data_IF_439646810776
#
_entry.id   IF_439646810776
#
_cell.length_a   1.000
_cell.length_b   1.000
_cell.length_c   1.000
_cell.angle_alpha   90.00
_cell.angle_beta   90.00
_cell.angle_gamma   90.00
#
_symmetry.space_group_name_H-M   'P 1'
#
loop_
_entity.id
_entity.type
_entity.pdbx_description
1 polymer ?
#
# COMPACT_ATOMS: atom_id res chain seq x y z
N UNK A 1 -7.58 -10.34 -16.50
CA UNK A 1 -8.10 -10.00 -15.55
C UNK A 1 -9.62 -9.05 -15.38
N UNK A 2 -9.87 -9.01 -14.47
CA UNK A 2 -11.60 -8.53 -14.12
C UNK A 2 -11.11 -7.24 -12.88
N UNK A 3 -11.33 -6.11 -13.40
CA UNK A 3 -11.72 -5.28 -12.17
C UNK A 3 -13.29 -5.09 -12.02
N UNK A 4 -13.36 -4.98 -10.42
CA UNK A 4 -15.04 -4.05 -10.36
C UNK A 4 -15.04 -3.18 -11.06
N UNK A 5 -16.42 -2.51 -11.00
CA UNK A 5 -16.32 -1.24 -11.41
C UNK A 5 -16.14 0.18 -10.40
N UNK A 6 -15.65 -0.05 -9.52
CA UNK A 6 -15.05 0.43 -8.08
C UNK A 6 -13.79 0.97 -8.26
N UNK A 7 -13.18 -0.49 -8.50
CA UNK A 7 -11.53 -0.70 -9.14
C UNK A 7 -10.90 0.01 -10.28
N UNK A 8 -12.04 0.05 -11.27
CA UNK A 8 -11.99 0.90 -12.82
C UNK A 8 -11.92 2.54 -12.46
N UNK A 9 -12.94 2.39 -11.95
CA UNK A 9 -13.41 4.32 -11.12
C UNK A 9 -11.74 4.71 -11.08
N UNK A 10 -11.56 3.90 -9.73
CA UNK A 10 -10.05 4.12 -8.47
C UNK A 10 -9.11 4.26 -9.78
N UNK A 11 -8.66 3.05 -10.82
CA UNK A 11 -8.16 3.19 -11.36
C UNK A 11 -8.08 4.93 -12.88
N UNK A 12 -9.22 5.00 -12.85
CA UNK A 12 -9.48 6.36 -13.71
C UNK A 12 -9.27 7.32 -13.28
N UNK A 13 -9.31 7.33 -11.85
CA UNK A 13 -9.03 8.73 -10.80
C UNK A 13 -7.52 8.93 -10.81
N UNK A 14 -6.52 7.87 -10.77
CA UNK A 14 -4.98 8.11 -10.74
C UNK A 14 -4.76 8.65 -11.84
N UNK A 15 -5.01 7.86 -13.28
CA UNK A 15 -5.04 8.48 -14.61
C UNK A 15 -5.18 10.22 -14.69
N UNK A 16 -5.97 10.59 -14.01
CA UNK A 16 -6.31 12.36 -13.43
C UNK A 16 -5.26 13.32 -12.82
N UNK A 17 -4.54 12.58 -11.96
CA UNK A 17 -3.55 13.23 -11.12
C UNK A 17 -2.12 13.63 -11.87
N UNK A 18 -0.94 13.94 -11.22
CA UNK A 18 -0.45 14.97 -11.62
C UNK A 18 1.27 14.35 -11.20
N UNK A 19 2.03 14.16 -11.80
CA UNK A 19 3.53 14.24 -11.54
C UNK A 19 3.58 12.90 -11.80
N UNK A 20 5.08 12.60 -10.99
CA UNK A 20 5.52 11.64 -11.05
C UNK A 20 5.20 10.52 -10.53
N UNK A 21 4.20 10.73 -9.54
CA UNK A 21 3.36 9.62 -8.93
C UNK A 21 2.51 8.96 -9.89
N UNK A 22 1.85 9.42 -11.01
CA UNK A 22 0.83 8.97 -11.81
C UNK A 22 1.54 7.96 -12.74
N UNK A 23 2.76 8.66 -13.13
CA UNK A 23 3.61 7.88 -13.92
C UNK A 23 4.28 6.49 -13.28
N UNK A 24 4.62 6.56 -12.26
CA UNK A 24 4.87 5.51 -11.63
C UNK A 24 3.44 4.45 -11.67
N UNK A 25 2.85 5.06 -11.13
CA UNK A 25 1.45 4.12 -10.71
C UNK A 25 0.63 3.53 -12.02
N UNK A 26 0.89 4.13 -12.98
CA UNK A 26 0.57 3.83 -14.39
C UNK A 26 1.61 2.68 -15.30
N UNK A 27 2.80 3.16 -14.73
CA UNK A 27 4.04 1.92 -14.88
C UNK A 27 3.25 0.28 -14.13
N UNK A 28 2.83 0.87 -12.92
CA UNK A 28 2.22 -0.36 -11.94
C UNK A 28 1.01 -0.99 -12.45
N UNK A 29 -0.07 -0.30 -13.24
CA UNK A 29 -0.89 -0.97 -13.83
C UNK A 29 -0.54 -2.05 -15.18
N UNK A 30 0.09 -0.91 -15.77
CA UNK A 30 0.81 -2.21 -17.22
C UNK A 30 1.64 -2.87 -16.46
N UNK A 31 2.33 -3.35 -15.86
CA UNK A 31 2.89 -4.24 -15.10
C UNK A 31 1.79 -5.58 -14.44
N UNK A 32 0.77 -5.12 -13.73
CA UNK A 32 -0.03 -6.01 -13.77
C UNK A 32 -0.77 -6.51 -14.32
N UNK A 33 -1.57 -5.76 -15.50
CA UNK A 33 -2.04 -6.28 -16.40
C UNK A 33 -0.81 -7.40 -17.37
N UNK A 34 0.05 -7.02 -17.60
CA UNK A 34 0.77 -8.08 -18.31
C UNK A 34 1.28 -9.35 -17.27
N UNK A 35 1.38 -8.99 -16.47
CA UNK A 35 1.74 -10.16 -15.80
C UNK A 35 0.49 -10.86 -15.78
N UNK A 36 -1.17 -10.76 -15.50
CA UNK A 36 -2.15 -11.62 -16.30
C UNK A 36 -2.00 -12.21 -17.14
N UNK A 37 -1.49 -11.32 -18.10
CA UNK A 37 -1.72 -11.89 -19.86
C UNK A 37 -0.50 -13.06 -20.08
N UNK A 38 1.22 -12.72 -18.96
CA UNK A 38 1.83 -13.96 -19.24
C UNK A 38 1.76 -14.37 -18.30
N UNK A 39 0.65 -15.35 -17.74
CA UNK A 39 0.89 -16.02 -16.79
C UNK A 39 0.49 -17.40 -17.00
N UNK A 40 0.41 -18.33 -18.38
CA UNK A 40 0.29 -18.87 -18.78
C UNK A 40 1.48 -19.28 -19.70
N UNK A 41 1.99 -18.31 -20.45
CA UNK A 41 2.92 -18.81 -21.81
C UNK A 41 4.76 -18.25 -21.28
N UNK A 42 4.52 -17.28 -19.98
CA UNK A 42 5.98 -16.63 -18.96
C UNK A 42 5.46 -16.55 -18.20
N UNK A 43 5.24 -17.74 -17.10
CA UNK A 43 4.96 -17.62 -15.96
C UNK A 43 5.68 -17.41 -14.78
N UNK A 44 7.14 -17.51 -15.09
CA UNK A 44 8.28 -16.59 -14.02
C UNK A 44 8.26 -14.94 -14.50
N UNK A 45 8.11 -14.41 -15.99
CA UNK A 45 7.83 -13.50 -16.16
C UNK A 45 6.75 -12.59 -15.25
N UNK A 46 6.14 -13.55 -15.95
CA UNK A 46 4.73 -12.93 -14.96
C UNK A 46 4.42 -13.18 -13.26
N UNK A 47 5.20 -13.77 -12.95
CA UNK A 47 5.72 -13.47 -11.07
C UNK A 47 6.56 -12.00 -11.22
N UNK A 48 7.78 -11.98 -12.20
CA UNK A 48 9.16 -10.93 -12.10
C UNK A 48 7.68 -9.18 -12.24
N UNK A 49 6.72 -9.41 -13.10
CA UNK A 49 6.16 -8.18 -13.20
C UNK A 49 4.88 -8.15 -12.36
N UNK A 50 4.59 -9.17 -11.94
CA UNK A 50 3.69 -8.83 -10.31
C UNK A 50 4.12 -8.24 -8.91
N UNK A 51 5.52 -8.16 -9.62
CA UNK A 51 6.62 -7.90 -8.15
C UNK A 51 6.41 -6.75 -8.60
N UNK A 52 7.46 -6.06 -9.81
CA UNK A 52 7.56 -5.30 -10.30
C UNK A 52 6.19 -3.83 -10.10
N UNK A 53 5.24 -4.24 -10.35
CA UNK A 53 3.79 -3.85 -10.21
C UNK A 53 3.74 -3.08 -8.82
N UNK A 54 3.92 -3.79 -7.63
CA UNK A 54 3.65 -3.65 -6.51
C UNK A 54 4.56 -2.48 -6.23
N UNK A 55 5.90 -2.99 -6.32
CA UNK A 55 7.17 -1.14 -6.27
C UNK A 55 7.07 -0.09 -7.40
N UNK A 56 6.27 -0.50 -8.01
CA UNK A 56 5.59 0.98 -8.58
C UNK A 56 4.67 1.42 -8.11
N UNK A 57 3.69 0.86 -7.91
CA UNK A 57 1.90 1.31 -6.75
C UNK A 57 3.04 2.18 -5.53
N UNK A 58 4.12 1.02 -5.20
CA UNK A 58 4.89 1.63 -3.61
C UNK A 58 5.67 3.31 -4.09
N UNK A 59 5.94 2.91 -5.03
CA UNK A 59 6.81 4.44 -5.57
C UNK A 59 6.00 5.70 -5.51
N UNK A 60 4.81 5.09 -6.67
CA UNK A 60 3.85 6.28 -6.40
C UNK A 60 3.42 6.96 -5.05
N UNK A 61 2.74 6.23 -4.25
CA UNK A 61 3.27 6.69 -2.70
C UNK A 61 4.04 7.47 -2.11
N UNK A 62 5.46 7.11 -2.43
CA UNK A 62 6.21 7.94 -1.85
C UNK A 62 6.28 9.23 -2.81
N UNK A 63 6.43 8.99 -4.08
CA UNK A 63 6.06 10.21 -4.95
C UNK A 63 5.01 11.49 -3.77
N UNK A 64 3.72 10.74 -3.60
CA UNK A 64 2.56 11.98 -3.19
C UNK A 64 3.30 12.23 -2.01
N UNK A 65 4.19 11.58 -0.87
CA UNK A 65 4.16 11.82 0.44
C UNK A 65 5.20 13.02 -0.16
N UNK A 66 6.33 12.73 -0.79
CA UNK A 66 7.39 13.71 -0.76
C UNK A 66 6.89 15.17 -1.04
N UNK A 67 6.24 14.48 -2.49
CA UNK A 67 5.41 16.33 -3.08
C UNK A 67 4.83 16.67 -2.08
N UNK A 68 4.03 16.07 -0.95
CA UNK A 68 3.43 16.86 -0.23
C UNK A 68 4.44 17.56 1.23
N UNK A 69 5.52 17.22 1.13
CA UNK A 69 6.03 17.01 2.34
C UNK A 69 5.84 16.61 3.46
N UNK A 70 5.41 16.08 3.53
CA UNK A 70 5.23 15.09 4.88
C UNK A 70 6.88 15.08 5.92
N UNK A 71 6.49 15.31 7.12
CA UNK A 71 7.73 15.27 8.24
C UNK A 71 8.41 13.71 7.70
N UNK A 72 9.21 13.72 7.62
CA UNK A 72 10.29 11.98 6.82
C UNK A 72 10.24 11.69 5.78
N UNK A 73 9.35 12.56 5.19
CA UNK A 73 9.33 11.73 3.75
C UNK A 73 10.56 11.63 2.94
N UNK A 74 11.54 12.97 3.02
CA UNK A 74 12.97 12.88 2.12
C UNK A 74 13.33 11.49 2.72
N UNK A 75 13.70 10.86 3.49
CA UNK A 75 14.53 9.47 4.16
C UNK A 75 13.59 8.40 3.21
N UNK A 76 12.68 8.84 2.61
CA UNK A 76 11.96 7.45 1.74
C UNK A 76 12.57 7.14 0.74
N UNK A 77 13.54 6.12 0.37
CA UNK A 77 14.77 5.82 -0.66
C UNK A 77 13.51 4.93 -2.10
N UNK A 78 12.81 5.61 -3.18
CA UNK A 78 12.07 5.26 -4.07
C UNK A 78 12.85 3.87 -4.83
N UNK A 79 14.36 3.95 -4.33
CA UNK A 79 14.86 2.90 -5.12
C UNK A 79 15.61 1.78 -4.30
N UNK A 80 15.50 1.69 -2.72
CA UNK A 80 15.55 0.61 -2.67
C UNK A 80 14.46 0.15 -1.97
N UNK A 81 14.66 -1.76 -2.59
CA UNK A 81 13.48 -2.83 -2.69
C UNK A 81 12.93 -2.89 -1.29
N UNK A 82 13.67 -2.58 -0.30
CA UNK A 82 13.48 -3.06 1.31
C UNK A 82 12.13 -2.13 1.48
N UNK A 83 12.56 -0.25 1.14
CA UNK A 83 11.58 0.58 1.10
C UNK A 83 10.45 0.21 0.45
N UNK A 84 10.06 -0.45 -0.83
CA UNK A 84 9.24 -0.56 -1.36
C UNK A 84 8.19 -1.64 -1.01
N UNK A 85 8.84 -2.73 -0.48
CA UNK A 85 8.33 -4.27 -0.38
C UNK A 85 8.00 -4.04 1.28
N UNK A 86 8.84 -3.88 1.78
CA UNK A 86 8.05 -3.20 3.25
C UNK A 86 6.80 -2.32 3.79
N UNK A 87 6.69 -1.86 2.77
CA UNK A 87 5.01 -1.13 2.78
C UNK A 87 3.48 -1.65 3.14
N UNK A 88 3.76 -3.24 2.29
CA UNK A 88 2.35 -3.95 2.42
C UNK A 88 2.18 -4.20 3.75
N UNK A 89 3.45 -4.85 4.34
CA UNK A 89 3.28 -5.58 5.68
C UNK A 89 3.27 -4.32 7.01
N UNK A 90 3.48 -3.43 6.20
CA UNK A 90 3.52 -1.89 7.30
C UNK A 90 1.98 -1.68 7.65
N UNK A 91 1.32 -1.69 5.86
CA UNK A 91 -0.23 -1.01 6.22
C UNK A 91 -1.09 -2.17 6.53
N UNK A 92 -0.97 -3.40 6.54
CA UNK A 92 -1.47 -4.62 7.02
C UNK A 92 -1.42 -4.49 8.60
N UNK A 93 -0.07 -3.89 9.22
CA UNK A 93 -0.14 -4.12 10.66
C UNK A 93 -1.01 -2.56 11.09
N UNK A 94 -0.81 -1.97 10.37
CA UNK A 94 -1.64 -0.62 10.90
C UNK A 94 -3.27 -0.73 10.52
N UNK A 95 -3.69 -1.85 9.82
CA UNK A 95 -4.86 -1.87 9.52
C UNK A 95 -5.99 -2.88 10.46
N UNK A 96 -5.07 -3.47 11.12
CA UNK A 96 -5.53 -4.67 12.05
C UNK A 96 -5.45 -3.53 13.07
N UNK A 97 -4.49 -2.55 13.84
CA UNK A 97 -4.38 -1.52 14.60
C UNK A 97 -5.76 -0.65 14.34
N UNK A 98 -6.00 -0.35 13.24
CA UNK A 98 -7.08 0.33 12.99
C UNK A 98 -8.74 -0.41 13.21
N UNK A 99 -8.85 -1.77 12.84
CA UNK A 99 -9.70 -2.57 13.23
C UNK A 99 -9.80 -2.57 14.74
N UNK A 100 -8.99 -3.06 15.61
CA UNK A 100 -9.02 -2.81 17.01
C UNK A 100 -9.61 -2.02 17.37
N UNK A 101 -9.35 -0.86 17.45
CA UNK A 101 -9.89 0.77 17.47
C UNK A 101 -11.15 1.39 17.19
N UNK A 102 -11.50 0.51 15.57
CA UNK A 102 -12.98 1.16 15.32
C UNK A 102 -14.07 0.69 16.05
N UNK A 103 -13.42 -1.06 16.16
CA UNK A 103 -14.08 -2.28 16.51
C UNK A 103 -15.51 -2.47 15.79
N UNK A 104 -17.12 -1.83 15.77
CA UNK A 104 -17.87 -2.82 14.68
C UNK A 104 -18.41 -1.64 13.55
N UNK A 105 -17.49 -0.30 13.71
CA UNK A 105 -17.70 0.72 12.82
C UNK A 105 -16.93 0.08 11.94
N UNK A 106 -17.63 0.36 10.17
CA UNK A 106 -17.20 0.13 9.28
C UNK A 106 -16.82 1.20 8.26
N UNK A 107 -15.57 1.37 8.00
CA UNK A 107 -15.25 2.40 7.35
C UNK A 107 -15.58 1.70 5.63
N UNK A 108 -16.24 2.52 5.04
CA UNK A 108 -16.59 2.61 3.53
C UNK A 108 -15.17 3.60 2.88
N UNK A 109 -15.44 3.05 1.67
CA UNK A 109 -14.40 3.79 0.44
C UNK A 109 -15.64 4.23 -0.29
N UNK A 110 -15.64 5.35 -0.60
CA UNK A 110 -16.32 5.62 -1.82
C UNK A 110 -16.02 7.23 -2.34
N UNK A 111 -16.29 7.32 -3.55
CA UNK A 111 -16.24 8.66 -4.59
C UNK A 111 -16.86 9.99 -4.05
N UNK A 112 -16.35 10.89 -3.71
CA UNK A 112 -17.79 12.01 -3.45
C UNK A 112 -17.05 13.24 -3.99
N UNK A 113 -17.63 13.87 -4.97
CA UNK A 113 -18.06 15.06 -5.39
C UNK A 113 -18.57 16.70 -4.79
N UNK A 114 -19.16 16.57 -3.56
CA UNK A 114 -20.36 17.53 -2.92
C UNK A 114 -19.07 18.20 -2.03
N UNK A 115 -17.67 16.87 -1.05
CA UNK A 115 -17.23 18.07 -0.06
C UNK A 115 -16.37 18.35 -0.66
N UNK A 116 -16.30 18.98 -2.11
CA UNK A 116 -15.35 20.60 -2.19
C UNK A 116 -15.58 21.33 -2.47
N UNK A 117 -14.58 22.32 -2.74
CA UNK A 117 -15.40 23.23 -3.14
C UNK A 117 -15.12 23.36 -4.66
N UNK A 118 -14.31 22.68 -5.16
CA UNK A 118 -13.86 22.48 -6.50
C UNK A 118 -14.82 21.39 -7.32
N UNK A 119 -15.28 21.27 -6.75
CA UNK A 119 -16.58 20.24 -7.24
C UNK A 119 -15.61 18.84 -8.23
N UNK A 120 -14.79 18.48 -7.50
CA UNK A 120 -13.95 17.25 -8.24
C UNK A 120 -14.17 16.18 -7.50
N UNK A 121 -13.98 15.24 -8.24
CA UNK A 121 -14.65 13.69 -7.31
C UNK A 121 -13.23 13.20 -6.76
N UNK A 122 -13.43 12.89 -5.59
CA UNK A 122 -12.10 12.23 -4.97
C UNK A 122 -12.41 10.97 -3.66
N UNK A 123 -11.50 10.31 -4.07
CA UNK A 123 -12.17 8.81 -3.18
C UNK A 123 -12.04 9.66 -1.24
N UNK A 124 -12.58 8.89 -0.54
CA UNK A 124 -12.77 9.53 0.68
C UNK A 124 -12.91 7.92 1.50
N UNK A 125 -12.53 8.20 3.07
CA UNK A 125 -13.60 7.34 3.75
C UNK A 125 -14.63 7.46 4.52
N UNK A 126 -15.94 7.10 3.91
CA UNK A 126 -16.96 7.20 5.26
C UNK A 126 -16.68 6.40 6.38
N UNK A 127 -17.42 7.17 7.95
CA UNK A 127 -17.33 5.83 8.48
C UNK A 127 -18.47 6.45 8.92
N UNK A 128 -19.34 5.03 9.40
CA UNK A 128 -20.71 4.76 9.57
C UNK A 128 -21.35 4.31 11.35
N UNK A 129 -21.84 4.93 11.92
CA UNK A 129 -22.53 4.74 13.27
C UNK A 129 -23.38 4.25 13.25
N UNK A 130 -24.05 3.32 13.92
CA UNK A 130 -25.35 3.10 14.46
C UNK A 130 -26.02 3.13 15.70
N UNK A 131 -26.84 4.10 16.27
CA UNK A 131 -27.56 4.55 17.21
C UNK A 131 -27.88 3.01 17.89
N UNK A 132 -28.81 3.44 19.18
CA UNK A 132 -29.26 2.42 19.62
C UNK A 132 -30.44 1.50 19.50
N UNK A 133 -30.93 2.16 18.33
CA UNK A 133 -32.27 1.61 17.43
C UNK A 133 -31.52 0.93 16.03
N UNK A 134 -30.30 1.01 15.93
CA UNK A 134 -30.09 0.70 14.40
C UNK A 134 -30.03 1.51 13.07
N UNK A 135 -30.20 2.93 13.97
CA UNK A 135 -30.03 3.57 12.63
C UNK A 135 -28.59 4.63 12.63
N UNK A 136 -28.76 4.59 10.81
CA UNK A 136 -27.01 4.93 10.54
C UNK A 136 -26.89 6.18 10.71
N UNK A 137 -25.69 6.90 10.90
CA UNK A 137 -25.46 8.09 10.95
C UNK A 137 -24.19 7.94 10.50
N UNK A 138 -23.28 8.95 9.31
CA UNK A 138 -21.95 8.82 9.34
C UNK A 138 -21.09 10.14 8.77
N UNK A 139 -20.03 10.23 8.83
CA UNK A 139 -19.13 10.93 9.11
C UNK A 139 -17.94 10.89 7.85
N UNK A 140 -17.41 12.18 7.61
CA UNK A 140 -16.16 12.03 6.47
C UNK A 140 -15.38 12.84 7.78
N UNK A 141 -13.66 12.28 7.82
CA UNK A 141 -12.70 12.79 7.63
C UNK A 141 -12.38 13.99 6.94
N UNK A 142 -12.19 15.07 7.01
CA UNK A 142 -12.31 16.12 5.91
C UNK A 142 -10.37 16.84 6.27
N UNK A 143 -9.48 16.66 5.54
CA UNK A 143 -9.01 15.70 4.13
C UNK A 143 -9.52 14.13 5.04
N UNK A 144 -9.78 12.88 3.64
CA UNK A 144 -9.96 11.63 4.32
C UNK A 144 -9.22 10.89 5.68
N UNK A 145 -7.88 11.09 5.70
CA UNK A 145 -7.23 10.38 6.77
C UNK A 145 -6.85 11.68 8.13
N UNK A 146 -7.20 12.93 7.52
CA UNK A 146 -7.28 13.80 8.63
C UNK A 146 -7.71 13.74 10.01
N UNK A 147 -7.13 12.42 10.96
CA UNK A 147 -7.36 11.98 12.22
C UNK A 147 -6.00 11.36 12.90
N UNK A 148 -5.77 11.75 14.30
CA UNK A 148 -4.65 11.30 14.68
C UNK A 148 -5.18 9.22 15.44
N UNK A 149 -4.59 8.67 15.24
CA UNK A 149 -4.95 7.47 16.44
C UNK A 149 -4.58 7.63 17.49
N UNK A 150 -4.84 7.25 19.02
CA UNK A 150 -4.47 7.77 19.87
C UNK A 150 -4.88 6.01 21.02
N UNK A 151 -4.07 5.40 21.51
CA UNK A 151 -3.89 4.66 22.23
C UNK A 151 -3.87 5.29 24.11
N UNK A 152 -4.50 4.63 24.87
CA UNK A 152 -4.90 5.21 26.24
C UNK A 152 -4.32 6.84 26.63
N UNK A 153 -4.92 7.34 25.40
CA UNK A 153 -5.02 9.34 25.52
C UNK A 153 -3.42 9.74 25.00
N UNK A 154 -2.75 8.78 24.46
CA UNK A 154 -1.50 9.26 23.81
C UNK A 154 -1.58 8.75 22.33
N UNK A 155 -0.70 9.76 21.83
CA UNK A 155 -0.44 9.50 19.92
C UNK A 155 0.06 8.08 20.14
N UNK A 156 -0.77 7.28 19.06
CA UNK A 156 -0.54 5.99 19.21
C UNK A 156 1.07 5.90 18.12
N UNK A 157 1.75 5.11 18.69
CA UNK A 157 3.26 4.91 18.04
C UNK A 157 3.64 4.06 17.25
N UNK A 158 2.69 3.06 16.86
CA UNK A 158 2.21 1.62 16.27
C UNK A 158 3.37 0.80 16.83
N UNK A 159 3.93 1.13 18.07
CA UNK A 159 5.21 0.20 18.45
C UNK A 159 5.06 -0.75 18.98
N UNK A 160 4.07 -1.28 18.96
CA UNK A 160 3.67 -3.09 19.30
C UNK A 160 3.57 -4.13 18.58
N UNK A 161 2.98 -2.58 17.51
CA UNK A 161 2.59 -3.39 16.06
C UNK A 161 4.11 -3.64 15.02
N UNK A 162 4.93 -2.55 15.24
CA UNK A 162 6.45 -2.54 15.18
C UNK A 162 7.01 -3.50 15.52
N UNK A 163 6.97 -3.65 17.07
CA UNK A 163 7.36 -4.69 17.40
C UNK A 163 6.98 -6.07 17.34
N UNK A 164 5.81 -6.10 16.80
CA UNK A 164 4.89 -7.51 16.46
C UNK A 164 5.76 -7.87 15.04
N UNK A 165 5.85 -7.24 14.34
CA UNK A 165 6.38 -7.30 13.44
C UNK A 165 7.89 -7.59 13.35
N UNK A 166 8.70 -7.22 14.08
CA UNK A 166 10.00 -6.92 14.95
C UNK A 166 10.32 -8.59 15.80
N UNK A 167 9.15 -8.61 16.54
CA UNK A 167 9.64 -9.91 17.21
C UNK A 167 10.33 -11.07 16.37
N UNK A 168 11.25 -11.93 17.02
CA UNK A 168 12.05 -12.44 16.26
C UNK A 168 11.45 -13.61 15.56
N UNK A 169 10.08 -14.01 15.70
CA UNK A 169 9.37 -15.26 14.92
C UNK A 169 8.30 -14.37 13.49
N UNK A 170 8.32 -13.04 13.52
CA UNK A 170 7.72 -12.27 12.97
C UNK A 170 8.75 -11.05 11.92
N UNK A 171 9.66 -10.67 12.72
CA UNK A 171 10.92 -10.17 12.01
C UNK A 171 11.43 -11.23 10.81
N UNK A 172 11.59 -12.36 11.22
CA UNK A 172 11.62 -13.36 10.49
C UNK A 172 10.61 -13.57 8.86
N UNK A 173 9.73 -13.69 9.47
CA UNK A 173 8.44 -13.73 8.72
C UNK A 173 8.09 -12.35 7.87
N UNK A 174 8.63 -11.02 8.28
CA UNK A 174 8.34 -10.15 7.45
C UNK A 174 9.57 -9.69 6.35
N UNK A 175 10.78 -10.14 7.28
CA UNK A 175 12.29 -10.17 7.04
C UNK A 175 12.08 -11.15 5.66
N UNK A 176 11.71 -12.51 5.98
CA UNK A 176 11.38 -13.65 5.00
C UNK A 176 10.65 -13.60 4.00
N UNK A 177 9.49 -12.45 3.94
CA UNK A 177 8.61 -12.00 2.82
C UNK A 177 9.21 -11.09 2.03
N UNK A 178 10.29 -10.14 2.73
CA UNK A 178 10.76 -9.04 1.43
C UNK A 178 11.82 -10.00 0.77
N UNK A 179 12.70 -10.72 1.70
CA UNK A 179 13.76 -11.94 0.75
C UNK A 179 13.41 -12.15 0.28
N UNK A 180 11.86 -13.14 0.09
CA UNK A 180 11.46 -13.89 -0.50
C UNK A 180 11.03 -13.36 -1.52
N UNK A 181 10.36 -12.13 -1.54
CA UNK A 181 9.85 -11.23 -2.66
C UNK A 181 11.18 -10.81 -3.39
N UNK A 182 12.19 -10.66 -3.05
CA UNK A 182 13.28 -9.91 -3.74
C UNK A 182 14.28 -11.60 -4.23
N UNK A 183 14.07 -12.34 -3.30
CA UNK A 183 14.54 -13.67 -3.99
C UNK A 183 14.36 -14.41 -5.46
N UNK A 184 12.53 -14.17 -5.05
CA UNK A 184 11.68 -14.90 -5.84
C UNK A 184 11.75 -13.81 -7.52
N UNK A 185 12.38 -12.58 -7.02
CA UNK A 185 11.84 -11.73 -8.80
C UNK A 185 13.70 -11.76 -9.00
N UNK A 186 15.06 -12.62 -8.12
CA UNK A 186 16.07 -12.69 -8.65
C UNK A 186 16.06 -13.63 -9.59
N UNK A 187 15.32 -14.79 -8.42
CA UNK A 187 15.28 -16.06 -9.35
C UNK A 187 14.13 -16.44 -10.75
N UNK A 188 13.07 -15.21 -10.90
CA UNK A 188 12.32 -15.07 -12.02
C UNK A 188 13.04 -15.09 -13.34
N UNK A 189 13.61 -14.46 -13.41
CA UNK A 189 14.54 -13.77 -14.25
C UNK A 189 16.58 -14.26 -14.79
N UNK A 190 16.51 -15.02 -13.83
CA UNK A 190 18.27 -15.32 -13.70
C UNK A 190 18.35 -16.80 -13.50
N UNK A 191 19.02 -17.95 -13.95
CA UNK A 191 19.40 -19.31 -13.79
C UNK A 191 20.12 -19.06 -12.79
N UNK A 192 19.64 -20.35 -11.89
CA UNK A 192 20.53 -20.55 -11.00
C UNK A 192 21.62 -21.78 -11.41
N UNK A 193 22.19 -22.27 -10.50
CA UNK A 193 22.69 -23.95 -10.33
C UNK A 193 21.97 -25.19 -10.65
N UNK A 194 20.65 -24.45 -10.25
CA UNK A 194 19.97 -25.55 -10.12
C UNK A 194 18.71 -25.89 -11.71
N UNK A 195 19.25 -24.86 -12.45
CA UNK A 195 18.76 -24.71 -13.73
C UNK A 195 18.18 -23.35 -14.22
N UNK A 196 16.73 -23.18 -15.18
CA UNK A 196 15.91 -22.32 -15.38
C UNK A 196 15.12 -22.23 -14.41
N UNK A 197 14.26 -21.25 -14.07
CA UNK A 197 13.46 -21.09 -12.85
C UNK A 197 12.39 -21.83 -13.19
N UNK A 198 11.66 -22.56 -12.21
CA UNK A 198 10.16 -22.75 -12.99
C UNK A 198 9.13 -22.42 -11.63
N UNK A 199 8.07 -21.89 -12.50
CA UNK A 199 7.24 -20.76 -11.73
C UNK A 199 6.00 -22.01 -10.95
N UNK A 200 5.10 -22.00 -9.84
CA UNK A 200 4.55 -22.80 -9.35
C UNK A 200 3.53 -21.38 -8.81
N UNK A 201 1.77 -22.06 -8.78
CA UNK A 201 1.37 -20.91 -8.23
C UNK A 201 1.27 -19.60 -8.82
N UNK A 202 1.14 -19.54 -10.02
CA UNK A 202 1.31 -18.13 -10.60
C UNK A 202 0.11 -17.64 -10.26
N UNK A 203 -1.02 -18.04 -10.89
CA UNK A 203 -2.04 -17.79 -10.70
C UNK A 203 -2.68 -17.02 -9.37
N UNK A 204 -2.71 -17.98 -8.30
CA UNK A 204 -3.02 -17.52 -6.52
C UNK A 204 -1.98 -16.53 -6.47
N UNK A 205 -0.57 -16.39 -6.46
CA UNK A 205 0.63 -15.17 -6.31
C UNK A 205 -0.32 -14.11 -7.10
N UNK A 206 -0.61 -14.33 -8.46
CA UNK A 206 -0.79 -12.66 -9.18
C UNK A 206 -2.08 -12.27 -8.33
N UNK A 207 -3.60 -12.96 -8.16
CA UNK A 207 -4.10 -12.67 -7.65
C UNK A 207 -4.23 -12.33 -5.96
N UNK A 208 -3.30 -12.52 -4.95
CA UNK A 208 -2.72 -11.82 -4.08
C UNK A 208 -1.84 -10.69 -4.11
N UNK A 209 -1.31 -10.34 -5.68
CA UNK A 209 -0.36 -8.89 -5.87
C UNK A 209 -1.12 -8.00 -6.07
N UNK A 210 -2.14 -8.27 -7.13
CA UNK A 210 -3.37 -7.51 -7.47
C UNK A 210 -4.24 -6.73 -6.10
N UNK A 211 -4.54 -7.89 -5.07
CA UNK A 211 -5.08 -7.33 -3.48
C UNK A 211 -4.32 -6.34 -3.27
N UNK A 212 -2.53 -6.88 -3.21
CA UNK A 212 -1.84 -5.36 -2.49
C UNK A 212 -1.75 -4.53 -3.14
N UNK A 213 -1.75 -4.18 -4.40
CA UNK A 213 -1.59 -3.65 -5.49
C UNK A 213 -3.00 -2.17 -5.39
N UNK A 214 -3.89 -2.97 -5.37
CA UNK A 214 -5.15 -2.18 -4.97
C UNK A 214 -5.16 -1.44 -3.70
N UNK A 215 -4.79 -2.26 -2.76
CA UNK A 215 -4.80 -1.53 -1.28
C UNK A 215 -3.66 0.04 -1.08
N UNK A 216 -2.70 0.07 -2.22
CA UNK A 216 -1.79 1.23 -2.30
C UNK A 216 -1.98 2.47 -3.74
N UNK A 217 -3.26 1.63 -4.40
CA UNK A 217 -4.09 2.30 -5.32
C UNK A 217 -5.14 3.70 -4.63
N UNK A 218 -5.50 2.35 -3.34
CA UNK A 218 -6.52 3.20 -2.32
C UNK A 218 -5.67 4.27 -1.56
N UNK A 219 -4.66 3.80 -0.85
CA UNK A 219 -3.44 4.91 -0.42
C UNK A 219 -2.92 5.69 -0.97
N UNK A 220 -2.40 5.44 -2.50
CA UNK A 220 -2.59 6.78 -3.21
C UNK A 220 -3.45 7.78 -3.49
N UNK A 221 -4.71 7.05 -3.91
CA UNK A 221 -5.95 8.33 -4.25
C UNK A 221 -6.47 8.84 -2.21
N UNK A 222 -6.06 8.36 -1.43
CA UNK A 222 -6.20 8.97 -0.05
C UNK A 222 -5.73 9.83 0.13
N UNK A 223 -4.23 10.27 -0.16
CA UNK A 223 -3.06 11.53 -0.31
C UNK A 223 -3.11 12.12 -1.32
N UNK A 224 -2.62 12.08 -2.45
CA UNK A 224 -2.15 12.64 -3.69
C UNK A 224 -2.94 13.84 -4.16
N UNK A 225 -4.36 13.38 -4.28
CA UNK A 225 -5.24 14.47 -4.36
C UNK A 225 -5.24 15.48 -3.51
N UNK A 226 -5.12 15.10 -2.22
CA UNK A 226 -5.18 16.76 -0.87
C UNK A 226 -4.23 17.25 -0.55
N UNK A 227 -3.92 18.86 -0.67
CA UNK A 227 -2.83 18.94 0.01
C UNK A 227 -2.53 19.50 0.94
N UNK A 228 -3.29 19.19 1.96
CA UNK A 228 -3.76 19.50 2.99
C UNK A 228 -2.40 18.06 3.83
N UNK A 229 -1.38 18.38 4.75
CA UNK A 229 -1.18 17.53 5.66
C UNK A 229 -2.24 16.60 6.29
N UNK A 230 -2.36 15.40 6.50
CA UNK A 230 -3.04 14.16 6.98
C UNK A 230 -2.42 13.94 8.05
N UNK A 231 -2.91 14.47 9.88
CA UNK A 231 -2.36 13.83 10.52
C UNK A 231 -1.61 12.67 10.71
N UNK A 232 -3.00 11.79 9.94
CA UNK A 232 -2.55 9.63 10.14
C UNK A 232 -1.78 9.26 9.33
N UNK A 233 -1.28 10.06 8.27
CA UNK A 233 -0.03 9.96 7.08
C UNK A 233 0.82 10.52 7.93
N UNK A 234 0.93 11.52 8.31
CA UNK A 234 2.48 11.96 8.61
C UNK A 234 2.94 10.72 10.20
N UNK A 235 1.72 10.54 11.08
CA UNK A 235 1.60 9.61 12.22
C UNK A 235 2.47 8.22 11.18
N UNK A 236 1.29 8.27 10.26
CA UNK A 236 2.13 6.32 9.73
C UNK A 236 3.94 6.70 9.11
N UNK A 237 4.13 7.85 7.76
CA UNK A 237 5.42 7.93 7.52
C UNK A 237 6.38 8.45 9.17
N UNK A 238 6.31 8.54 9.91
CA UNK A 238 7.19 8.34 11.01
C UNK A 238 7.37 6.90 11.78
N UNK A 239 6.09 6.11 11.50
CA UNK A 239 6.00 4.94 12.09
C UNK A 239 6.90 3.63 11.29
N UNK A 240 6.37 4.20 9.87
CA UNK A 240 7.47 3.41 8.86
C UNK A 240 8.74 3.54 8.76
N UNK A 241 9.64 4.61 9.19
CA UNK A 241 10.71 5.14 9.37
C UNK A 241 11.07 4.10 10.02
N UNK A 242 10.47 4.26 11.01
CA UNK A 242 10.75 3.55 12.02
C UNK A 242 11.17 1.77 12.03
N UNK A 243 9.75 1.13 11.42
CA UNK A 243 9.96 -0.01 10.83
C UNK A 243 11.48 -0.22 10.15
N UNK A 244 11.53 0.46 8.95
CA UNK A 244 12.84 0.33 7.96
C UNK A 244 14.35 0.50 9.28
N UNK A 245 13.86 1.06 9.93
CA UNK A 245 15.18 0.85 10.77
C UNK A 245 15.58 -0.38 11.68
N UNK A 246 14.60 -0.66 11.34
CA UNK A 246 14.72 -2.48 11.93
C UNK A 246 14.72 -3.77 10.79
N UNK A 247 14.85 -3.32 9.97
CA UNK A 247 14.78 -3.97 8.65
C UNK A 247 15.69 -3.51 7.52
N UNK A 248 17.16 -4.00 8.11
CA UNK A 248 18.53 -3.26 7.22
C UNK A 248 18.30 -3.87 5.87
N UNK A 249 18.68 -3.09 4.93
CA UNK A 249 18.94 -2.68 3.57
C UNK A 249 19.62 -4.43 3.08
N UNK A 250 20.70 -4.81 4.27
CA UNK A 250 21.73 -5.98 4.09
C UNK A 250 20.70 -7.57 3.75
N UNK A 251 19.32 -7.13 4.17
CA UNK A 251 18.74 -8.35 3.85
C UNK A 251 18.39 -8.87 2.16
N UNK A 252 18.78 -8.29 1.57
CA UNK A 252 18.63 -8.29 0.01
C UNK A 252 19.71 -8.45 -0.67
N UNK A 253 21.09 -8.35 -0.08
CA UNK A 253 21.99 -8.70 -1.01
C UNK A 253 22.44 -10.05 -0.84
N UNK A 254 21.51 -10.98 -1.84
CA UNK A 254 21.97 -12.22 -2.03
C UNK A 254 21.70 -12.88 -3.32
#
# INVERSE_FOLDING_TARGET
MNFSDFEQHAIESVLKTRGAGKHAFRSSIRHLERAFELKDSMPEVAIFLGITCEEEAATAIFHALQKRRYIGAEKLSRKSHVHKLALHPFLLAVGRSFEEIIGNRRPTLEFNETLQADGTERLRVRISFFDKNGEETWAYPLPPLHFNMKLNGELHRFSDELHSIASEKNAKNAREYIRFLANRRNQAIYASPQGIPHAEDVEKFLIHRKSVWFSFLVAYLLIEPYREIQEFVEQAVVAYLQLLRLVPDEAVQA
#
